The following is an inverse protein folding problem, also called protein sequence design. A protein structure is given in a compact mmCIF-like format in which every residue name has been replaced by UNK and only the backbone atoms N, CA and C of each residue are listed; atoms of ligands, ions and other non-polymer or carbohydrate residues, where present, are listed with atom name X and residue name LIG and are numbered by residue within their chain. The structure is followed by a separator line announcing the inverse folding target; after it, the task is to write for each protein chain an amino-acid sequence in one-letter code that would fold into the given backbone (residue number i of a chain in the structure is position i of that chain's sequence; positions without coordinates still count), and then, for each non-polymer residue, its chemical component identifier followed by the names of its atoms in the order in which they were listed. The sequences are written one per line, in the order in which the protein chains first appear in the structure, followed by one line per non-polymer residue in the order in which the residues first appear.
data_IF_617299547308
#
_entry.id   IF_617299547308
#
_cell.length_a   1.000
_cell.length_b   1.000
_cell.length_c   1.000
_cell.angle_alpha   90.00
_cell.angle_beta   90.00
_cell.angle_gamma   90.00
#
_symmetry.space_group_name_H-M   'P 1'
#
loop_
_entity.id
_entity.type
_entity.pdbx_description
1 polymer ?
#
# COMPACT_ATOMS: atom_id res chain seq x y z
N UNK A 1 3.10 -1.16 -3.41
CA UNK A 1 3.97 -1.51 -4.20
C UNK A 1 4.38 0.25 -3.88
N UNK A 2 5.76 0.29 -3.56
CA UNK A 2 6.42 1.05 -3.61
C UNK A 2 7.17 1.90 -4.67
N UNK A 3 7.83 3.36 -4.47
CA UNK A 3 8.33 3.58 -5.55
C UNK A 3 9.07 3.20 -6.68
N UNK A 4 10.18 2.43 -6.06
CA UNK A 4 11.35 1.48 -6.93
C UNK A 4 10.74 0.90 -8.17
N UNK A 5 9.57 0.12 -7.68
CA UNK A 5 8.95 -0.04 -8.46
C UNK A 5 8.81 0.17 -10.34
N UNK A 6 8.64 1.45 -10.34
CA UNK A 6 9.00 2.62 -11.23
C UNK A 6 10.42 2.17 -12.19
N UNK A 7 11.25 1.72 -11.60
CA UNK A 7 12.45 1.37 -12.29
C UNK A 7 12.61 -0.40 -13.11
N UNK A 8 11.78 -1.37 -12.74
CA UNK A 8 11.62 -2.67 -13.07
C UNK A 8 9.90 -2.31 -13.78
N UNK A 9 9.39 -1.46 -13.77
CA UNK A 9 7.58 -1.95 -14.30
C UNK A 9 7.61 -0.38 -15.23
N UNK A 10 7.57 -0.73 -16.20
CA UNK A 10 6.85 0.44 -17.22
C UNK A 10 5.69 0.99 -16.41
N UNK A 11 4.49 -0.37 -16.42
CA UNK A 11 3.36 0.36 -16.01
C UNK A 11 3.39 1.22 -14.65
N UNK A 12 4.81 1.08 -13.99
CA UNK A 12 4.49 2.24 -12.70
C UNK A 12 5.16 3.32 -12.65
N UNK A 13 6.13 3.34 -13.79
CA UNK A 13 6.62 4.66 -14.26
C UNK A 13 5.68 5.39 -14.92
N UNK A 14 4.81 4.72 -15.58
CA UNK A 14 3.30 5.58 -16.28
C UNK A 14 2.59 6.10 -15.06
N UNK A 15 2.81 5.01 -13.73
CA UNK A 15 1.82 5.98 -12.65
C UNK A 15 2.54 6.89 -12.53
N UNK A 16 3.51 7.52 -12.04
CA UNK A 16 4.33 8.08 -11.68
C UNK A 16 4.05 9.53 -12.24
N UNK A 17 4.76 8.97 -13.85
CA UNK A 17 4.22 10.62 -14.71
C UNK A 17 2.84 11.26 -14.88
N UNK A 18 1.55 10.25 -14.45
CA UNK A 18 0.68 10.65 -14.63
C UNK A 18 -0.01 11.61 -13.36
N UNK A 19 0.58 11.16 -12.38
CA UNK A 19 0.36 11.73 -11.07
C UNK A 19 1.21 12.76 -10.61
N UNK A 20 2.52 13.01 -11.43
CA UNK A 20 3.74 14.45 -10.57
C UNK A 20 4.31 14.12 -10.10
N UNK A 21 5.05 12.78 -9.94
CA UNK A 21 5.90 12.18 -9.30
C UNK A 21 6.73 12.08 -9.61
N UNK A 22 8.02 12.70 -9.07
CA UNK A 22 9.18 12.43 -9.47
C UNK A 22 10.04 11.03 -9.84
N UNK A 23 10.86 10.06 -10.39
CA UNK A 23 11.13 9.02 -10.85
C UNK A 23 12.23 9.19 -9.38
N UNK A 24 12.59 7.61 -8.75
CA UNK A 24 13.17 7.36 -8.01
C UNK A 24 14.54 7.08 -7.97
N UNK A 25 15.86 7.22 -7.57
CA UNK A 25 17.48 7.16 -8.09
C UNK A 25 17.26 5.47 -7.70
N UNK A 26 18.09 4.63 -8.09
CA UNK A 26 18.29 3.19 -7.93
C UNK A 26 18.40 3.08 -6.76
N UNK A 27 19.39 4.01 -5.74
CA UNK A 27 19.40 3.89 -4.70
C UNK A 27 18.61 4.84 -3.54
N UNK A 28 17.70 4.89 -4.40
CA UNK A 28 16.69 5.76 -3.16
C UNK A 28 15.88 4.60 -2.35
N UNK A 29 15.41 5.09 -1.37
CA UNK A 29 14.49 4.04 -0.19
C UNK A 29 13.57 3.69 -0.54
N UNK A 30 12.62 2.28 -0.76
CA UNK A 30 11.17 2.42 -1.15
C UNK A 30 10.38 3.21 -0.12
N UNK A 31 9.58 4.05 -0.58
CA UNK A 31 8.51 4.73 0.11
C UNK A 31 7.26 4.00 -0.36
N UNK A 32 5.78 4.32 0.48
CA UNK A 32 4.76 3.82 -0.90
C UNK A 32 4.25 4.84 -1.27
N UNK A 33 3.83 4.49 -2.57
CA UNK A 33 3.01 5.52 -3.39
C UNK A 33 2.09 5.14 -3.78
N UNK A 34 0.82 5.90 -4.27
CA UNK A 34 -0.64 5.81 -5.06
C UNK A 34 -1.50 5.91 -3.91
N UNK A 35 -2.72 5.58 -3.96
CA UNK A 35 -3.87 6.37 -3.53
C UNK A 35 -4.18 5.94 -2.29
N UNK A 36 -3.13 6.33 -0.90
CA UNK A 36 -3.09 6.25 0.36
C UNK A 36 -3.99 6.48 1.02
N UNK A 37 -5.49 7.39 0.62
CA UNK A 37 -6.64 7.92 1.38
C UNK A 37 -7.90 6.87 0.77
N UNK A 38 -7.52 5.65 0.09
CA UNK A 38 -8.51 4.78 -0.61
C UNK A 38 -9.49 4.50 0.47
N UNK A 39 -9.41 3.90 1.83
CA UNK A 39 -10.20 3.84 2.96
C UNK A 39 -10.31 5.02 3.64
N UNK A 40 -10.35 6.45 3.68
CA UNK A 40 -10.62 7.76 4.43
C UNK A 40 -11.85 7.77 4.97
N UNK A 41 -12.95 7.74 3.96
CA UNK A 41 -14.19 7.14 4.20
C UNK A 41 -15.05 6.45 5.06
N UNK A 42 -14.44 5.50 5.32
CA UNK A 42 -14.10 3.77 6.19
C UNK A 42 -13.38 4.23 7.63
N UNK A 43 -12.74 5.52 7.88
CA UNK A 43 -12.29 5.36 9.51
C UNK A 43 -10.69 5.06 9.26
N UNK A 44 -10.15 4.72 8.51
CA UNK A 44 -8.50 4.89 7.90
C UNK A 44 -7.81 5.58 7.22
N UNK A 45 -7.12 6.65 7.82
CA UNK A 45 -6.66 7.83 7.15
C UNK A 45 -5.20 6.98 6.23
N UNK A 46 -4.82 8.28 5.77
CA UNK A 46 -3.66 8.48 4.98
C UNK A 46 -2.32 7.71 5.95
N UNK A 47 -2.03 8.40 6.57
CA UNK A 47 -0.90 8.23 7.80
C UNK A 47 -0.92 6.73 8.34
N UNK A 48 -2.71 5.85 8.69
CA UNK A 48 -2.13 4.74 8.57
C UNK A 48 -1.73 3.64 7.65
N UNK A 49 -2.20 4.14 6.62
CA UNK A 49 -2.34 3.53 5.75
C UNK A 49 -0.66 3.46 4.62
N UNK A 50 -0.05 4.82 5.01
CA UNK A 50 1.67 4.76 5.08
C UNK A 50 1.98 4.09 6.13
N UNK A 51 2.19 4.13 7.08
CA UNK A 51 2.57 3.23 8.32
C UNK A 51 2.37 1.53 8.10
N UNK A 52 1.51 1.10 7.57
CA UNK A 52 1.26 -0.27 7.10
C UNK A 52 2.18 -0.73 5.90
N UNK A 53 1.67 0.27 5.09
CA UNK A 53 2.64 0.06 3.56
C UNK A 53 4.32 0.22 3.27
N UNK A 54 4.70 0.58 5.03
CA UNK A 54 6.00 0.98 5.11
C UNK A 54 6.52 0.11 6.08
N UNK A 55 5.91 -0.77 6.70
CA UNK A 55 6.40 -1.56 7.56
C UNK A 55 6.87 -2.83 7.19
N UNK A 56 8.07 -3.24 7.03
CA UNK A 56 9.17 -4.02 6.50
C UNK A 56 8.78 -5.33 6.97
N UNK A 57 8.33 -5.46 8.44
CA UNK A 57 7.88 -6.79 9.15
C UNK A 57 6.38 -7.54 8.47
N UNK A 58 6.32 -6.79 8.05
CA UNK A 58 4.31 -7.13 7.58
C UNK A 58 4.55 -8.03 6.70
N UNK A 59 4.09 -8.95 5.85
CA UNK A 59 3.73 -10.01 4.76
C UNK A 59 2.54 -9.04 3.86
N UNK A 60 2.23 -9.01 2.39
CA UNK A 60 0.88 -8.85 1.65
C UNK A 60 -0.02 -8.45 2.34
N UNK A 61 0.02 -10.11 2.95
CA UNK A 61 -1.37 -10.72 3.59
C UNK A 61 -1.93 -9.86 4.74
N UNK A 62 -0.68 -10.03 5.97
CA UNK A 62 -0.83 -9.88 6.90
C UNK A 62 -1.45 -8.02 7.13
N UNK A 63 -0.78 -7.43 6.35
CA UNK A 63 -1.18 -5.85 5.64
C UNK A 63 -2.72 -5.96 5.27
N UNK A 64 -3.11 -7.06 4.30
CA UNK A 64 -4.72 -6.99 4.20
C UNK A 64 -5.47 -7.49 5.58
N UNK A 65 -4.82 -8.02 6.05
CA UNK A 65 -5.22 -8.46 7.12
C UNK A 65 -5.86 -7.15 8.77
N UNK A 66 -4.58 -6.60 8.63
CA UNK A 66 -4.56 -5.40 9.51
C UNK A 66 -5.99 -4.34 9.01
N UNK A 67 -5.87 -4.17 7.55
CA UNK A 67 -6.56 -3.23 7.16
C UNK A 67 -8.23 -3.75 7.42
N UNK A 68 -8.14 -5.45 7.06
CA UNK A 68 -9.79 -5.55 7.26
C UNK A 68 -10.29 -5.76 8.67
N UNK A 69 -9.25 -6.04 9.56
CA UNK A 69 -9.43 -5.77 11.31
C UNK A 69 -9.49 -4.09 11.61
N UNK A 70 -8.80 -3.68 10.84
CA UNK A 70 -9.23 -2.03 11.31
C UNK A 70 -10.41 -1.28 10.75
N UNK A 71 -10.95 -1.58 9.52
CA UNK A 71 -12.10 -0.96 9.19
C UNK A 71 -13.36 -2.31 9.34
N UNK A 72 -13.18 -3.37 10.62
CA UNK A 72 -14.25 -3.79 11.16
C UNK A 72 -14.85 -5.36 10.45
N UNK A 73 -14.68 -5.99 9.20
CA UNK A 73 -14.98 -7.28 8.52
C UNK A 73 -13.48 -7.89 8.41
N UNK A 74 -12.77 -8.07 9.68
CA UNK A 74 -11.69 -9.14 10.01
C UNK A 74 -12.32 -10.68 10.03
N UNK A 75 -13.46 -10.88 10.47
CA UNK A 75 -14.14 -12.04 10.29
C UNK A 75 -14.21 -12.38 9.08
N UNK A 76 -14.93 -11.75 8.25
CA UNK A 76 -15.52 -12.36 7.14
C UNK A 76 -14.15 -12.28 6.22
N UNK A 77 -13.49 -11.74 6.47
CA UNK A 77 -11.94 -11.63 5.56
C UNK A 77 -11.38 -13.11 5.52
N UNK A 78 -11.29 -13.29 7.55
CA UNK A 78 -10.99 -14.75 7.56
C UNK A 78 -11.21 -16.11 6.96
N UNK A 79 -13.16 -15.99 7.01
CA UNK A 79 -13.81 -16.80 6.48
C UNK A 79 -13.53 -17.17 5.01
N UNK A 80 -13.42 -16.00 4.61
CA UNK A 80 -12.95 -15.94 3.00
C UNK A 80 -11.47 -17.05 2.75
N UNK A 81 -10.52 -16.74 3.41
CA UNK A 81 -9.52 -16.98 3.33
C UNK A 81 -9.24 -18.90 4.00
N UNK A 82 -10.45 -19.18 4.47
CA UNK A 82 -10.48 -20.51 5.79
C UNK A 82 -9.14 -20.70 6.63
N UNK A 83 -9.07 -19.23 7.05
CA UNK A 83 -7.97 -19.65 8.28
C UNK A 83 -8.45 -19.50 9.04
#
# INVERSE_FOLDING_TARGET
SDVTCALDYAVAADFLEINDIDMPEEDEDPFPVGYLDIFADLGMNHMEMAALCDDAELFPDEQLEAIASRLGFGDQFAELLEL
#
